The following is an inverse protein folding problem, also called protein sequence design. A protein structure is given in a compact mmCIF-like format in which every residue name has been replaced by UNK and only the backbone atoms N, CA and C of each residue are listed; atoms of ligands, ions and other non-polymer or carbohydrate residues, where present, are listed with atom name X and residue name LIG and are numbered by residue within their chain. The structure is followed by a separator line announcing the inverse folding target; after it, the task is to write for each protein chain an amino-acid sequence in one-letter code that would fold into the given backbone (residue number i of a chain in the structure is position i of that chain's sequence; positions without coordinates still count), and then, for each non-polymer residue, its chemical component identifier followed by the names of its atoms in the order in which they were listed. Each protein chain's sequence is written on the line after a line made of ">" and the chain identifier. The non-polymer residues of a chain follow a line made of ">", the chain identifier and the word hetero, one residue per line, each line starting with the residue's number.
data_IF_709757731815
#
_entry.id   IF_709757731815
#
_cell.length_a   1.000
_cell.length_b   1.000
_cell.length_c   1.000
_cell.angle_alpha   90.00
_cell.angle_beta   90.00
_cell.angle_gamma   90.00
#
_symmetry.space_group_name_H-M   'P 1'
#
loop_
_entity.id
_entity.type
_entity.pdbx_description
1 polymer ?
#
# COMPACT_ATOMS: atom_id res chain seq x y z
N UNK A 1 2.79 3.63 -4.00
CA UNK A 1 3.33 2.35 -3.15
C UNK A 1 5.09 2.19 -2.98
N UNK A 2 5.24 1.86 -2.10
CA UNK A 2 6.36 1.75 -1.57
C UNK A 2 7.21 0.73 -1.87
N UNK A 3 8.87 0.63 -2.40
CA UNK A 3 9.27 -0.34 -3.21
C UNK A 3 9.95 -0.98 -1.84
N UNK A 4 9.17 -2.73 -1.57
CA UNK A 4 10.18 -3.34 -1.00
C UNK A 4 10.83 -4.46 -1.98
N UNK A 5 11.80 -5.03 -1.88
CA UNK A 5 12.65 -6.02 -2.56
C UNK A 5 13.80 -6.70 -1.36
N UNK A 6 14.82 -7.50 -1.87
CA UNK A 6 15.28 -8.68 -0.84
C UNK A 6 16.34 -7.49 -0.06
N UNK A 7 16.16 -6.64 -0.02
CA UNK A 7 17.66 -5.52 0.73
C UNK A 7 16.97 -4.83 0.97
N UNK A 8 15.47 -4.68 1.56
CA UNK A 8 14.81 -3.46 2.30
C UNK A 8 13.79 -4.56 3.20
N UNK A 9 13.80 -6.03 3.09
CA UNK A 9 12.27 -6.71 3.45
C UNK A 9 12.40 -6.36 4.44
N UNK A 10 13.47 -7.23 5.91
CA UNK A 10 13.19 -7.34 7.16
C UNK A 10 12.90 -6.07 7.76
N UNK A 11 13.32 -4.78 7.26
CA UNK A 11 12.86 -2.89 7.54
C UNK A 11 11.21 -3.45 7.78
N UNK A 12 10.71 -3.52 6.24
CA UNK A 12 9.53 -3.79 5.94
C UNK A 12 8.72 -4.69 6.66
N UNK A 13 9.17 -5.65 7.08
CA UNK A 13 8.82 -6.72 7.34
C UNK A 13 8.12 -6.40 9.48
N UNK A 14 9.20 -6.06 9.74
CA UNK A 14 8.96 -5.39 11.11
C UNK A 14 7.97 -4.30 10.90
N UNK A 15 7.79 -3.20 9.83
CA UNK A 15 7.15 -2.14 9.42
C UNK A 15 5.33 -2.89 9.65
N UNK A 16 5.48 -4.05 9.11
CA UNK A 16 3.87 -4.74 9.06
C UNK A 16 3.87 -5.04 9.95
N UNK A 17 4.58 -5.90 10.52
CA UNK A 17 4.18 -6.49 11.88
C UNK A 17 3.47 -5.66 12.89
N UNK A 18 4.13 -4.11 13.13
CA UNK A 18 3.70 -3.12 13.82
C UNK A 18 1.91 -2.35 13.22
N UNK A 19 1.97 -2.20 11.90
CA UNK A 19 0.74 -1.71 11.33
C UNK A 19 -0.17 -2.73 12.06
N UNK A 20 -0.10 -4.41 11.17
CA UNK A 20 -0.70 -5.32 11.64
C UNK A 20 -1.12 -5.24 13.33
N UNK A 21 -0.54 -5.31 14.51
CA UNK A 21 -0.77 -5.15 15.77
C UNK A 21 -1.73 -4.14 16.06
N UNK A 22 -1.36 -2.90 15.35
CA UNK A 22 -2.28 -1.93 16.02
C UNK A 22 -3.38 -2.28 15.35
N UNK A 23 -3.67 -2.51 13.94
CA UNK A 23 -4.74 -2.88 13.40
C UNK A 23 -5.98 -3.96 14.27
N UNK A 24 -4.79 -5.30 14.15
CA UNK A 24 -5.73 -6.50 15.05
C UNK A 24 -6.18 -5.54 16.53
N UNK A 25 -5.87 -5.24 17.26
CA UNK A 25 -6.29 -4.70 18.80
C UNK A 25 -7.47 -3.81 17.88
N UNK A 26 -7.43 -3.04 17.46
CA UNK A 26 -8.93 -2.16 17.20
C UNK A 26 -10.07 -3.08 16.28
N UNK A 27 -9.84 -3.95 15.63
CA UNK A 27 -10.51 -4.83 14.95
C UNK A 27 -10.81 -5.80 16.23
N UNK A 28 -10.13 -6.28 16.91
CA UNK A 28 -10.55 -7.37 18.12
C UNK A 28 -11.66 -6.45 19.40
N UNK A 29 -11.49 -5.01 19.39
CA UNK A 29 -12.03 -4.07 20.60
C UNK A 29 -13.46 -4.04 19.88
N UNK A 30 -13.48 -3.78 18.54
CA UNK A 30 -14.48 -3.88 17.52
C UNK A 30 -15.41 -5.45 17.34
N UNK A 31 -14.70 -6.16 17.21
CA UNK A 31 -15.42 -7.58 17.76
C UNK A 31 -16.32 -8.09 18.28
N UNK A 32 -15.03 -7.38 19.98
CA UNK A 32 -15.61 -8.09 21.24
C UNK A 32 -16.90 -7.17 21.40
N UNK A 33 -17.17 -5.64 20.97
CA UNK A 33 -18.47 -4.95 21.08
C UNK A 33 -19.93 -5.35 20.16
N UNK A 34 -19.37 -6.50 19.18
CA UNK A 34 -20.47 -7.57 18.72
C UNK A 34 -20.39 -8.61 19.04
N UNK A 35 -20.15 -9.21 20.32
CA UNK A 35 -20.09 -10.22 20.67
C UNK A 35 -19.37 -11.29 19.42
N UNK A 36 -18.03 -10.71 18.74
CA UNK A 36 -18.04 -11.87 18.12
C UNK A 36 -16.29 -12.16 18.30
N UNK A 37 -16.07 -13.48 18.32
CA UNK A 37 -14.65 -13.78 18.62
C UNK A 37 -13.99 -14.00 17.34
N UNK A 38 -12.79 -13.16 17.02
CA UNK A 38 -11.99 -13.17 16.06
C UNK A 38 -10.61 -13.47 16.45
N UNK A 39 -10.42 -14.17 17.99
CA UNK A 39 -8.75 -14.49 18.53
C UNK A 39 -8.25 -15.31 17.84
N UNK A 40 -9.16 -16.61 17.33
CA UNK A 40 -8.73 -17.48 16.78
C UNK A 40 -8.33 -17.40 15.02
N UNK A 41 -8.45 -16.40 15.11
CA UNK A 41 -7.97 -16.18 13.13
C UNK A 41 -6.52 -16.12 12.75
N UNK A 42 -6.29 -17.02 12.08
CA UNK A 42 -4.60 -16.88 11.89
C UNK A 42 -3.72 -15.50 11.12
N UNK A 43 -2.88 -14.97 12.18
CA UNK A 43 -2.40 -13.50 11.86
C UNK A 43 -1.75 -13.56 10.51
N UNK A 44 -1.75 -12.45 9.44
CA UNK A 44 -1.16 -12.28 8.26
C UNK A 44 0.10 -12.53 8.57
N UNK A 45 0.83 -11.81 9.74
CA UNK A 45 2.23 -11.80 10.31
C UNK A 45 2.81 -13.27 10.36
N UNK A 46 2.11 -14.64 11.15
CA UNK A 46 1.94 -15.99 11.10
C UNK A 46 2.15 -16.63 9.92
N UNK A 47 1.73 -16.09 9.08
CA UNK A 47 1.23 -16.90 7.66
C UNK A 47 2.66 -15.96 6.99
N UNK A 48 2.76 -15.16 7.11
CA UNK A 48 4.56 -14.43 6.34
C UNK A 48 5.49 -15.28 7.11
N UNK A 49 5.71 -15.14 8.23
CA UNK A 49 6.60 -15.97 9.16
C UNK A 49 6.89 -17.97 8.40
N UNK A 50 5.60 -18.31 8.45
CA UNK A 50 5.59 -19.48 7.62
C UNK A 50 6.14 -19.88 6.42
N UNK A 51 5.88 -18.92 5.71
CA UNK A 51 6.39 -18.52 4.10
C UNK A 51 7.51 -18.42 3.89
N UNK A 52 8.00 -17.80 4.45
CA UNK A 52 9.78 -17.48 5.06
C UNK A 52 10.29 -18.86 5.03
N UNK A 53 9.99 -19.77 5.53
CA UNK A 53 10.66 -21.14 6.06
C UNK A 53 10.72 -21.89 4.76
N UNK A 54 9.40 -21.29 3.73
CA UNK A 54 9.27 -22.54 2.56
C UNK A 54 10.14 -21.69 1.71
N UNK A 55 9.80 -20.70 1.18
CA UNK A 55 10.42 -19.75 -0.02
C UNK A 55 10.47 -18.07 0.38
N UNK A 56 11.78 -17.97 0.36
CA UNK A 56 12.00 -16.66 0.41
C UNK A 56 11.63 -15.45 -0.82
N UNK A 57 11.61 -16.13 -1.90
CA UNK A 57 10.87 -15.40 -2.88
C UNK A 57 9.48 -15.18 -2.62
N UNK A 58 8.60 -16.36 -2.37
CA UNK A 58 7.28 -16.47 -2.33
C UNK A 58 7.04 -15.22 -1.25
N UNK A 59 7.69 -15.45 0.03
CA UNK A 59 7.30 -14.72 1.50
C UNK A 59 7.59 -13.28 1.18
N UNK A 60 8.57 -12.41 0.42
CA UNK A 60 8.53 -11.50 -0.64
C UNK A 60 7.53 -11.12 -1.66
N UNK A 61 7.42 -11.98 -2.37
CA UNK A 61 5.59 -11.50 -3.26
C UNK A 61 4.23 -11.31 -2.05
N UNK A 62 4.16 -12.46 -1.13
CA UNK A 62 2.99 -12.12 -0.21
C UNK A 62 3.48 -10.98 0.59
N UNK A 63 4.41 -10.34 0.85
CA UNK A 63 5.01 -9.44 1.92
C UNK A 63 4.32 -8.41 1.16
N UNK A 64 5.02 -8.17 0.23
CA UNK A 64 4.53 -6.99 -1.28
C UNK A 64 2.88 -6.42 -0.89
N UNK A 65 2.30 -8.02 -1.35
CA UNK A 65 0.80 -8.15 -1.44
C UNK A 65 0.07 -7.57 0.03
N UNK A 66 0.44 -8.19 0.85
CA UNK A 66 -0.35 -7.97 2.37
C UNK A 66 0.14 -6.32 3.01
N UNK A 67 1.60 -6.15 3.34
CA UNK A 67 1.76 -4.40 2.87
C UNK A 67 0.85 -2.99 2.36
N UNK A 68 0.82 -3.67 0.83
CA UNK A 68 0.29 -3.02 0.01
C UNK A 68 -1.13 -3.15 0.67
N UNK A 69 -1.91 -3.57 0.67
CA UNK A 69 -3.55 -3.98 1.03
C UNK A 69 -3.73 -3.33 2.70
N UNK A 70 -2.98 -3.53 3.82
CA UNK A 70 -3.34 -3.47 4.97
C UNK A 70 -2.81 -1.69 4.66
N UNK A 71 -1.63 -1.61 3.82
CA UNK A 71 -1.28 0.18 4.17
C UNK A 71 -2.38 1.41 3.34
N UNK A 72 -3.09 0.70 2.60
CA UNK A 72 -4.04 1.38 1.08
C UNK A 72 -4.88 1.29 2.55
N UNK A 73 -5.73 0.80 3.16
CA UNK A 73 -6.69 0.75 4.18
C UNK A 73 -6.23 1.57 5.46
N UNK A 74 -5.04 2.08 5.86
CA UNK A 74 -4.47 3.06 6.78
C UNK A 74 -5.43 4.30 6.71
N UNK A 75 -5.00 4.98 5.01
CA UNK A 75 -5.74 6.04 5.18
C UNK A 75 -7.52 6.54 5.56
N UNK A 76 -8.14 5.68 5.43
CA UNK A 76 -9.91 6.01 6.39
C UNK A 76 -9.50 5.49 7.69
N UNK A 77 -8.02 5.31 8.24
CA UNK A 77 -8.22 5.09 9.70
C UNK A 77 -8.36 6.80 10.45
N UNK A 78 -8.90 6.86 11.72
CA UNK A 78 -8.55 8.31 12.56
C UNK A 78 -7.32 8.61 12.88
N UNK A 79 -7.40 10.01 12.84
CA UNK A 79 -6.05 10.93 13.03
C UNK A 79 -5.73 10.36 14.38
N UNK A 80 -6.20 9.92 15.20
CA UNK A 80 -5.73 9.27 16.39
C UNK A 80 -4.59 8.20 16.53
N UNK A 81 -5.35 7.18 15.65
CA UNK A 81 -5.20 6.28 15.23
C UNK A 81 -3.41 6.04 14.59
N UNK A 82 -3.58 6.86 13.61
CA UNK A 82 -2.60 7.90 12.86
C UNK A 82 -1.31 7.65 13.32
N UNK A 83 -1.55 8.76 14.12
CA UNK A 83 -0.59 9.45 15.22
C UNK A 83 0.21 8.43 16.21
N UNK A 84 -0.84 7.31 16.83
CA UNK A 84 0.03 6.15 17.50
C UNK A 84 1.07 5.64 16.80
N UNK A 85 0.29 4.98 16.14
CA UNK A 85 1.00 4.26 14.72
C UNK A 85 2.83 4.54 14.47
N UNK A 86 1.99 6.14 13.97
CA UNK A 86 3.36 6.58 13.74
C UNK A 86 4.31 6.94 14.90
N UNK A 87 4.17 6.96 16.08
CA UNK A 87 4.80 7.19 17.17
C UNK A 87 5.08 5.63 17.64
N UNK A 88 4.74 5.10 17.44
CA UNK A 88 5.51 3.56 17.60
C UNK A 88 6.92 3.00 16.45
N UNK A 89 6.48 3.65 15.45
CA UNK A 89 7.36 3.31 14.51
C UNK A 89 8.20 3.93 14.76
N UNK A 90 8.31 5.44 14.99
CA UNK A 90 9.52 6.19 15.14
C UNK A 90 10.19 5.55 16.55
N UNK A 91 9.48 5.46 17.38
CA UNK A 91 10.00 4.50 18.81
C UNK A 91 10.97 3.03 18.80
N UNK A 92 10.30 2.39 17.49
CA UNK A 92 10.96 0.93 17.54
C UNK A 92 12.45 1.40 16.30
N UNK A 93 12.75 3.11 16.43
CA UNK A 93 13.56 3.32 14.87
C UNK A 93 13.44 3.09 13.55
N UNK A 94 12.01 2.99 13.05
CA UNK A 94 11.66 2.81 11.53
C UNK A 94 11.48 3.90 11.11
N UNK A 95 10.89 3.91 9.81
CA UNK A 95 10.26 5.00 9.39
C UNK A 95 8.67 4.90 9.72
N UNK A 96 8.21 6.59 10.48
CA UNK A 96 7.12 6.80 10.60
C UNK A 96 5.90 6.27 9.61
N UNK A 97 4.77 6.27 9.95
CA UNK A 97 3.33 6.46 9.15
C UNK A 97 3.49 7.44 8.04
N UNK A 98 3.48 8.82 8.86
CA UNK A 98 3.40 10.02 8.12
C UNK A 98 4.30 9.87 6.76
N UNK A 99 5.78 9.62 7.53
CA UNK A 99 6.92 9.62 6.18
C UNK A 99 6.77 8.25 5.32
N UNK A 100 6.39 7.13 5.59
CA UNK A 100 5.36 5.96 4.73
C UNK A 100 4.69 6.52 3.88
N UNK A 101 3.66 7.41 4.59
CA UNK A 101 2.07 7.48 3.14
C UNK A 101 2.80 8.72 2.14
N UNK A 102 4.03 9.73 2.71
CA UNK A 102 4.50 10.71 1.58
C UNK A 102 5.18 9.73 0.85
N UNK A 103 5.70 8.66 1.21
CA UNK A 103 6.25 8.38 -0.03
C UNK A 103 5.99 7.51 -0.99
N UNK A 104 4.49 7.41 -0.13
CA UNK A 104 3.76 6.61 -1.32
C UNK A 104 3.27 7.18 -2.30
N UNK A 105 2.89 8.67 -1.52
CA UNK A 105 2.26 9.83 -2.53
C UNK A 105 3.38 10.37 -3.48
N UNK A 106 4.79 10.23 -3.16
CA UNK A 106 5.87 10.17 -4.09
C UNK A 106 5.54 9.59 -5.59
N UNK A 107 5.13 8.58 -5.37
CA UNK A 107 4.84 8.15 -6.70
C UNK A 107 4.23 8.88 -7.52
N UNK A 108 2.87 9.03 -6.72
CA UNK A 108 2.14 10.39 -7.71
C UNK A 108 2.91 11.31 -7.76
N UNK A 109 3.37 12.46 -7.19
CA UNK A 109 4.10 13.18 -7.67
C UNK A 109 5.27 12.93 -8.71
N UNK A 110 5.89 12.09 -9.05
CA UNK A 110 6.43 11.65 -9.90
C UNK A 110 5.91 11.30 -11.60
N UNK A 111 4.51 11.06 -11.15
CA UNK A 111 3.90 10.65 -12.63
C UNK A 111 3.62 11.82 -12.72
N UNK A 112 2.88 12.73 -11.89
CA UNK A 112 2.26 14.35 -12.27
C UNK A 112 3.54 15.13 -12.76
N UNK A 113 4.58 14.86 -12.19
CA UNK A 113 5.96 15.63 -12.91
C UNK A 113 6.20 15.33 -14.59
N UNK A 114 6.60 13.49 -14.43
CA UNK A 114 6.91 13.70 -15.55
C UNK A 114 5.28 13.36 -16.58
N UNK A 115 4.57 13.15 -16.18
CA UNK A 115 3.55 13.31 -16.85
C UNK A 115 2.99 12.36 -17.91
N UNK A 116 3.55 11.01 -17.54
CA UNK A 116 3.53 9.60 -18.32
C UNK A 116 3.60 8.46 -17.18
N UNK A 117 2.81 7.50 -17.76
CA UNK A 117 2.69 5.96 -16.50
C UNK A 117 3.75 5.11 -17.39
N UNK A 118 4.59 4.75 -16.92
CA UNK A 118 5.15 3.88 -17.96
C UNK A 118 5.50 2.41 -17.56
N UNK A 119 4.80 1.96 -16.63
CA UNK A 119 4.76 0.80 -16.10
C UNK A 119 2.79 0.36 -15.73
N UNK A 120 2.57 -0.70 -15.70
CA UNK A 120 1.26 -1.27 -15.32
C UNK A 120 1.06 -1.08 -13.75
N UNK A 121 1.60 -1.29 -13.25
CA UNK A 121 1.81 -0.71 -11.84
C UNK A 121 1.22 0.50 -11.51
N UNK A 122 1.88 1.52 -12.27
CA UNK A 122 1.88 2.85 -12.30
C UNK A 122 0.28 3.07 -13.09
N UNK A 123 -0.23 2.70 -14.03
CA UNK A 123 -1.50 2.68 -14.60
C UNK A 123 -2.73 2.11 -13.30
N UNK A 124 -2.72 1.02 -12.83
CA UNK A 124 -3.60 0.78 -11.75
C UNK A 124 -3.46 1.56 -10.58
N UNK A 125 -2.45 2.25 -9.87
CA UNK A 125 -2.22 3.29 -9.08
C UNK A 125 -2.78 4.44 -9.18
N UNK A 126 -2.66 5.02 -10.40
CA UNK A 126 -3.44 6.17 -11.10
C UNK A 126 -4.72 5.81 -10.86
N UNK A 127 -5.33 4.78 -11.49
CA UNK A 127 -6.60 4.40 -11.54
C UNK A 127 -7.39 4.33 -10.41
N UNK A 128 -7.00 4.14 -9.18
CA UNK A 128 -6.95 4.07 -8.49
C UNK A 128 -7.49 5.74 -7.24
N UNK A 129 -6.47 6.11 -7.52
CA UNK A 129 -6.77 8.03 -7.10
C UNK A 129 -7.30 8.36 -7.66
N UNK A 130 -8.14 8.24 -9.37
CA UNK A 130 -9.20 8.53 -10.07
C UNK A 130 -10.17 8.51 -9.91
N UNK A 131 -10.39 6.82 -9.50
CA UNK A 131 -11.41 6.34 -8.93
C UNK A 131 -12.15 6.95 -7.59
N UNK A 132 -11.04 7.36 -6.67
CA UNK A 132 -11.05 7.52 -5.44
C UNK A 132 -11.89 8.56 -4.70
N UNK A 133 -13.24 8.83 -5.04
CA UNK A 133 -13.46 9.93 -4.22
C UNK A 133 -13.27 11.00 -2.96
N UNK A 134 -12.10 10.39 -2.18
CA UNK A 134 -11.77 11.13 -1.06
C UNK A 134 -10.35 11.48 -1.40
N UNK A 135 -9.65 10.86 -2.51
CA UNK A 135 -8.40 11.92 -2.54
C UNK A 135 -8.18 13.21 -3.21
N UNK A 136 -7.11 13.86 -2.15
CA UNK A 136 -7.09 15.15 -2.11
C UNK A 136 -6.09 15.41 -3.43
N UNK A 137 -6.33 15.51 -4.87
CA UNK A 137 -5.73 15.64 -5.66
C UNK A 137 -6.79 16.48 -5.92
N UNK A 138 -5.57 17.91 -6.74
CA UNK A 138 -6.39 19.05 -7.56
C UNK A 138 -7.37 18.65 -8.91
N UNK A 139 -7.95 19.65 -9.21
CA UNK A 139 -8.46 19.52 -10.50
C UNK A 139 -7.64 19.21 -11.33
N UNK A 140 -6.52 20.29 -11.85
CA UNK A 140 -5.55 20.50 -12.41
C UNK A 140 -4.69 18.98 -12.58
N UNK A 141 -4.27 18.21 -11.47
CA UNK A 141 -3.72 17.49 -11.40
C UNK A 141 -4.66 15.82 -11.82
N UNK A 142 -5.91 15.95 -11.64
CA UNK A 142 -6.76 15.18 -11.82
C UNK A 142 -6.35 14.89 -13.79
N UNK A 143 -6.94 16.11 -14.20
CA UNK A 143 -6.83 16.25 -15.56
C UNK A 143 -5.17 15.82 -16.12
N UNK A 144 -4.12 15.97 -15.42
CA UNK A 144 -2.84 15.31 -16.03
C UNK A 144 -3.02 14.07 -16.05
N UNK A 145 -3.57 13.47 -14.85
CA UNK A 145 -3.38 12.27 -14.73
C UNK A 145 -4.51 11.36 -16.03
N UNK A 146 -5.39 12.01 -16.34
CA UNK A 146 -6.36 11.53 -16.88
C UNK A 146 -6.09 11.68 -18.31
N UNK A 147 -5.18 12.37 -18.97
CA UNK A 147 -4.15 12.87 -20.08
C UNK A 147 -3.18 11.63 -20.34
N UNK A 148 -2.35 11.25 -18.92
CA UNK A 148 -1.49 10.20 -18.88
C UNK A 148 -2.00 8.77 -18.83
N UNK A 149 -3.48 8.16 -18.15
CA UNK A 149 -4.02 6.97 -18.69
C UNK A 149 -4.23 6.59 -19.94
N UNK A 150 -4.93 7.91 -20.52
CA UNK A 150 -5.31 7.84 -22.08
C UNK A 150 -3.91 7.57 -23.17
N UNK A 151 -2.99 7.83 -22.34
CA UNK A 151 -1.75 7.80 -23.54
C UNK A 151 -1.08 6.83 -23.44
N UNK A 152 -1.29 6.07 -21.95
CA UNK A 152 -0.86 4.67 -22.13
C UNK A 152 -1.32 3.55 -22.30
N UNK A 153 -2.66 3.69 -22.05
CA UNK A 153 -3.83 2.69 -23.15
C UNK A 153 -4.12 2.43 -24.50
N UNK A 154 -3.78 3.62 -25.17
CA UNK A 154 -3.23 4.01 -26.39
C UNK A 154 -1.62 3.45 -26.85
N UNK A 155 -1.17 3.41 -26.50
CA UNK A 155 -0.07 2.56 -26.17
C UNK A 155 -0.16 1.39 -26.15
N UNK A 156 -0.57 0.84 -25.31
CA UNK A 156 -1.05 -0.86 -25.24
C UNK A 156 -1.99 -1.32 -26.11
N UNK A 157 -2.86 -0.04 -26.18
CA UNK A 157 -3.80 -0.83 -27.26
C UNK A 157 -2.96 -1.16 -28.77
N UNK A 158 -1.91 -0.11 -29.25
CA UNK A 158 -1.43 -0.47 -30.42
C UNK A 158 -0.39 -1.49 -30.46
N UNK A 159 0.76 -1.70 -29.64
CA UNK A 159 1.23 -2.58 -28.59
C UNK A 159 0.86 -4.28 -29.00
N UNK A 160 -0.62 -4.05 -28.94
CA UNK A 160 -1.20 -5.40 -28.91
C UNK A 160 -1.89 -5.65 -30.32
N UNK A 161 -2.25 -4.58 -30.85
CA UNK A 161 -2.19 -5.02 -32.82
C UNK A 161 -1.09 -5.18 -33.64
N UNK A 162 -0.11 -5.04 -33.15
CA UNK A 162 1.09 -5.25 -34.00
C UNK A 162 2.20 -6.46 -33.05
N UNK A 163 1.43 -7.25 -32.66
CA UNK A 163 1.41 -8.58 -32.04
C UNK A 163 0.38 -9.86 -32.87
N UNK A 164 -0.55 -9.42 -33.30
CA UNK A 164 -1.58 -9.78 -34.23
C UNK A 164 -1.14 -10.00 -36.07
#
# INVERSE_FOLDING_TARGET
>A
MIKIDKTNYDLYKKVFEIIWQHKSTLTQAEAYLQGINIGNLPSPVSMLNNLETKSKPLALKSMKLGFSDIFSMLKYAPDEFKKALDDDLKANGLPGYFLLYSQSKYKLSLILKRQTISLMEEYYFVMEILNDITTEITEEERHVLNKCVLTFEQKQAKKNRLKD
#
